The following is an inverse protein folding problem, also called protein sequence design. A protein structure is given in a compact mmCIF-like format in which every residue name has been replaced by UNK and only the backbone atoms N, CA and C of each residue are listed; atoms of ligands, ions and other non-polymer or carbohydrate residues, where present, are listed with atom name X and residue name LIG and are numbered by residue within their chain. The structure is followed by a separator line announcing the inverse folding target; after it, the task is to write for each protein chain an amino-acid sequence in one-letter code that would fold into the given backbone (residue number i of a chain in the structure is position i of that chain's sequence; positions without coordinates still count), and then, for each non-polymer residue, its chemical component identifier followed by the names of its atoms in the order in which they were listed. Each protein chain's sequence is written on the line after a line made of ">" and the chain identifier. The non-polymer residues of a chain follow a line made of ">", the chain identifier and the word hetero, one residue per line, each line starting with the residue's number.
data_IF_620348685365
#
_entry.id   IF_620348685365
#
_cell.length_a   1.000
_cell.length_b   1.000
_cell.length_c   1.000
_cell.angle_alpha   90.00
_cell.angle_beta   90.00
_cell.angle_gamma   90.00
#
_symmetry.space_group_name_H-M   'P 1'
#
loop_
_entity.id
_entity.type
_entity.pdbx_description
1 polymer ?
#
# COMPACT_ATOMS: atom_id res chain seq x y z
N UNK A 1 18.96 -40.10 -22.65
CA UNK A 1 17.62 -39.25 -22.86
C UNK A 1 18.08 -38.62 -21.95
N UNK A 2 18.23 -37.00 -21.54
CA UNK A 2 18.00 -36.24 -20.99
C UNK A 2 17.34 -34.91 -21.67
N UNK A 3 16.86 -34.57 -22.78
CA UNK A 3 16.26 -33.67 -23.47
C UNK A 3 14.59 -33.63 -22.56
N UNK A 4 13.85 -34.45 -21.91
CA UNK A 4 13.09 -34.22 -21.12
C UNK A 4 13.30 -33.62 -19.96
N UNK A 5 13.93 -33.81 -19.19
CA UNK A 5 14.28 -33.27 -18.12
C UNK A 5 14.53 -31.97 -18.51
N UNK A 6 15.21 -30.78 -19.44
CA UNK A 6 15.40 -29.81 -19.76
C UNK A 6 14.24 -28.86 -20.47
N UNK A 7 13.36 -29.58 -20.85
CA UNK A 7 12.02 -29.24 -21.34
C UNK A 7 11.33 -28.81 -20.13
N UNK A 8 11.18 -29.93 -18.98
CA UNK A 8 11.08 -29.68 -17.90
C UNK A 8 11.18 -28.71 -16.84
N UNK A 9 12.20 -28.63 -16.66
CA UNK A 9 12.96 -26.91 -15.98
C UNK A 9 12.75 -26.11 -16.73
N UNK A 10 12.73 -26.07 -17.92
CA UNK A 10 12.68 -24.49 -19.12
C UNK A 10 10.69 -24.26 -18.54
N UNK A 11 10.20 -24.88 -18.53
CA UNK A 11 8.79 -24.89 -18.24
C UNK A 11 7.99 -24.38 -17.05
N UNK A 12 8.96 -25.16 -16.30
CA UNK A 12 9.12 -24.63 -14.85
C UNK A 12 9.40 -22.96 -14.31
N UNK A 13 10.73 -22.94 -14.71
CA UNK A 13 11.41 -21.33 -14.79
C UNK A 13 10.44 -20.42 -15.84
N UNK A 14 9.76 -20.65 -16.91
CA UNK A 14 8.44 -19.77 -17.44
C UNK A 14 7.64 -19.56 -16.56
N UNK A 15 6.73 -20.77 -15.91
CA UNK A 15 5.70 -20.54 -15.55
C UNK A 15 5.92 -19.66 -13.80
N UNK A 16 7.48 -19.77 -13.37
CA UNK A 16 7.46 -19.06 -12.58
C UNK A 16 7.77 -17.55 -12.27
N UNK A 17 8.42 -17.47 -13.41
CA UNK A 17 8.21 -16.23 -14.28
C UNK A 17 6.88 -15.87 -14.61
N UNK A 18 6.20 -15.93 -15.20
CA UNK A 18 4.98 -16.56 -15.70
C UNK A 18 3.50 -15.80 -14.29
N UNK A 19 4.40 -16.14 -13.08
CA UNK A 19 3.62 -16.11 -11.77
C UNK A 19 3.95 -14.74 -10.93
N UNK A 20 5.24 -14.30 -10.96
CA UNK A 20 5.76 -13.07 -10.78
C UNK A 20 5.53 -12.03 -11.09
N UNK A 21 5.29 -12.24 -12.92
CA UNK A 21 4.44 -10.57 -13.15
C UNK A 21 3.29 -10.49 -13.03
N UNK A 22 2.19 -11.79 -13.01
CA UNK A 22 0.97 -11.42 -12.58
C UNK A 22 0.48 -11.64 -11.08
N UNK A 23 1.46 -11.89 -10.22
CA UNK A 23 1.26 -11.37 -8.59
C UNK A 23 1.37 -10.07 -8.46
N UNK A 24 2.03 -9.34 -9.60
CA UNK A 24 2.45 -8.01 -8.43
C UNK A 24 1.52 -6.63 -9.41
N UNK A 25 0.52 -7.07 -10.12
CA UNK A 25 -0.05 -6.10 -10.57
C UNK A 25 -1.80 -6.66 -11.14
N UNK A 26 -2.80 -7.39 -9.89
CA UNK A 26 -3.39 -7.29 -9.87
C UNK A 26 -4.17 -5.70 -9.22
N UNK A 27 -3.84 -4.82 -10.30
CA UNK A 27 -4.02 -3.27 -9.54
C UNK A 27 -5.82 -3.84 -9.83
N UNK A 28 -6.31 -3.35 -8.19
CA UNK A 28 -7.89 -3.57 -7.86
C UNK A 28 -8.63 -2.63 -9.19
N UNK A 29 -9.16 -2.97 -9.90
CA UNK A 29 -9.62 -2.30 -10.90
C UNK A 29 -11.00 -1.17 -10.13
N UNK A 30 -10.63 -0.77 -8.80
CA UNK A 30 -11.46 -0.51 -8.04
C UNK A 30 -10.57 1.36 -8.80
N UNK A 31 -11.73 2.38 -9.20
CA UNK A 31 -11.60 3.70 -8.82
C UNK A 31 -10.67 4.19 -7.92
N UNK A 32 -9.91 5.04 -8.45
CA UNK A 32 -9.07 5.73 -7.14
C UNK A 32 -10.07 6.28 -5.64
N UNK A 33 -10.29 6.23 -4.56
CA UNK A 33 -10.71 7.04 -3.89
C UNK A 33 -10.14 8.00 -3.52
N UNK A 34 -10.65 8.97 -3.97
CA UNK A 34 -10.37 10.42 -3.53
C UNK A 34 -10.67 11.25 -2.22
N UNK A 35 -9.94 11.62 -1.60
CA UNK A 35 -10.58 12.44 0.03
C UNK A 35 -11.09 14.01 -0.59
N UNK A 36 -11.83 14.07 -0.21
CA UNK A 36 -12.73 15.31 -0.86
C UNK A 36 -12.38 15.87 0.82
N UNK A 37 -12.43 16.08 2.08
CA UNK A 37 -12.13 16.29 2.90
C UNK A 37 -10.83 17.30 3.48
N UNK A 38 -10.94 18.41 4.01
CA UNK A 38 -9.63 18.80 4.17
C UNK A 38 -8.41 17.79 4.96
N UNK A 39 -7.11 18.53 4.59
CA UNK A 39 -6.12 17.88 5.47
C UNK A 39 -6.52 17.68 6.36
N UNK A 40 -6.49 18.43 7.73
CA UNK A 40 -6.90 18.40 9.01
C UNK A 40 -8.11 17.03 9.22
N UNK A 41 -8.82 16.78 8.65
CA UNK A 41 -9.84 15.73 9.05
C UNK A 41 -8.94 14.58 8.38
N UNK A 42 -8.13 14.47 7.43
CA UNK A 42 -7.56 13.48 7.16
C UNK A 42 -6.21 13.13 8.31
N UNK A 43 -5.73 14.03 9.11
CA UNK A 43 -4.55 14.03 9.82
C UNK A 43 -5.64 13.49 11.75
N UNK A 44 -6.68 14.29 11.51
CA UNK A 44 -7.64 13.80 12.57
C UNK A 44 -7.83 12.10 12.27
N UNK A 45 -8.33 12.03 11.54
CA UNK A 45 -8.70 10.29 10.98
C UNK A 45 -7.47 9.45 11.47
N UNK A 46 -6.26 9.72 10.79
CA UNK A 46 -4.49 9.07 11.17
C UNK A 46 -4.62 9.15 12.53
N UNK A 47 -4.79 10.35 13.53
CA UNK A 47 -4.23 9.89 14.96
C UNK A 47 -5.46 9.50 15.47
N UNK A 48 -6.80 9.47 15.36
CA UNK A 48 -8.10 8.72 15.48
C UNK A 48 -7.58 7.45 15.30
N UNK A 49 -7.49 6.81 14.34
CA UNK A 49 -7.03 5.54 14.22
C UNK A 49 -5.51 4.83 14.93
N UNK A 50 -4.59 5.71 15.19
CA UNK A 50 -3.40 5.67 15.55
C UNK A 50 -3.33 5.63 17.30
N UNK A 51 -4.26 5.87 18.07
CA UNK A 51 -4.46 6.64 19.11
C UNK A 51 -5.72 4.78 19.55
N UNK A 52 -6.18 4.38 19.17
CA UNK A 52 -6.96 3.12 19.25
C UNK A 52 -6.37 2.40 19.03
N UNK A 53 -5.28 2.01 18.56
CA UNK A 53 -4.19 0.65 18.59
C UNK A 53 -4.66 -0.31 17.61
N UNK A 54 -5.54 0.15 16.33
CA UNK A 54 -6.33 -1.10 15.76
C UNK A 54 -5.07 -1.07 14.82
N UNK A 55 -3.96 -0.65 14.23
CA UNK A 55 -2.85 -0.96 13.59
C UNK A 55 -1.74 -1.49 14.62
N UNK A 56 -1.65 -2.80 14.68
CA UNK A 56 -1.20 -2.99 15.77
C UNK A 56 0.53 -2.81 15.91
N UNK A 57 1.42 -1.94 16.23
CA UNK A 57 2.74 -1.44 16.38
C UNK A 57 3.02 -0.53 15.20
N UNK A 58 2.24 -0.14 14.57
CA UNK A 58 2.44 0.60 13.53
C UNK A 58 2.83 2.22 13.91
N UNK A 59 3.94 2.74 13.83
CA UNK A 59 3.97 3.94 13.78
C UNK A 59 3.35 5.39 12.61
N UNK A 60 2.90 5.99 13.51
CA UNK A 60 2.00 7.11 13.27
C UNK A 60 2.42 7.20 11.49
N UNK A 61 3.82 8.02 11.57
CA UNK A 61 3.86 7.84 9.89
C UNK A 61 4.22 6.87 9.07
N UNK A 62 3.96 5.64 9.40
CA UNK A 62 3.88 4.48 8.12
C UNK A 62 1.96 4.43 8.19
N UNK A 63 0.93 4.88 8.79
CA UNK A 63 -0.25 5.01 8.88
C UNK A 63 -0.32 6.27 8.05
N UNK A 64 0.03 7.54 8.01
CA UNK A 64 -0.07 9.08 7.32
C UNK A 64 0.40 8.52 5.70
N UNK A 65 1.68 7.79 5.72
CA UNK A 65 2.20 7.44 4.62
C UNK A 65 0.98 6.73 3.57
N UNK A 66 0.59 5.72 4.30
CA UNK A 66 -0.77 4.81 3.47
C UNK A 66 -1.61 5.46 3.17
N UNK A 67 -2.33 6.36 3.95
CA UNK A 67 -3.17 6.98 3.78
C UNK A 67 -3.28 7.97 2.44
N UNK A 68 -1.75 9.14 2.52
CA UNK A 68 -1.52 10.00 1.18
C UNK A 68 -0.82 8.99 -0.02
N UNK A 69 -0.86 7.97 -0.18
CA UNK A 69 -0.29 6.89 -1.09
C UNK A 69 -2.19 6.36 -1.66
N UNK A 70 -3.34 6.20 -0.30
CA UNK A 70 -4.08 5.90 -0.95
C UNK A 70 -5.25 6.70 -1.56
N UNK A 71 -4.80 8.17 -1.32
CA UNK A 71 -5.89 9.09 -1.66
C UNK A 71 -5.19 9.75 -2.60
N UNK A 72 -3.94 9.62 -3.15
CA UNK A 72 -2.93 10.42 -4.01
C UNK A 72 -3.22 12.09 -3.05
N UNK A 73 -2.91 12.18 -2.06
CA UNK A 73 -2.53 13.31 -0.99
C UNK A 73 -1.22 13.70 -0.60
N UNK A 74 -0.41 14.82 -0.14
CA UNK A 74 0.45 15.50 0.58
C UNK A 74 -0.36 15.77 1.80
N UNK A 75 -0.06 15.24 2.72
CA UNK A 75 -0.43 15.83 3.99
C UNK A 75 0.77 16.83 4.36
N UNK A 76 2.18 16.45 3.91
CA UNK A 76 3.44 17.51 4.54
C UNK A 76 3.78 17.15 6.13
N UNK A 77 3.85 17.99 6.69
CA UNK A 77 4.13 18.74 8.07
C UNK A 77 3.03 18.65 8.79
N UNK A 78 2.68 17.00 8.87
CA UNK A 78 1.22 16.29 9.66
C UNK A 78 1.60 16.54 11.49
N UNK A 79 3.03 16.64 11.21
CA UNK A 79 3.29 16.57 12.90
C UNK A 79 2.67 18.83 13.67
N UNK A 80 2.93 19.30 12.69
CA UNK A 80 2.81 20.56 12.97
C UNK A 80 1.05 20.66 13.28
N UNK A 81 0.66 20.53 11.90
CA UNK A 81 -1.27 19.99 11.67
C UNK A 81 -1.75 19.98 13.16
N UNK A 82 -1.37 18.82 13.47
CA UNK A 82 -2.14 18.09 15.13
C UNK A 82 -1.53 18.95 16.28
N UNK A 83 -0.26 19.94 16.07
CA UNK A 83 -0.20 20.62 17.61
C UNK A 83 -0.85 21.89 17.17
N UNK A 84 -0.81 22.37 15.82
CA UNK A 84 -2.36 23.56 15.98
C UNK A 84 -3.35 23.52 16.11
N UNK A 85 -3.62 22.38 16.34
CA UNK A 85 -4.95 22.04 16.88
C UNK A 85 -6.02 21.88 18.49
#
# INVERSE_FOLDING_TARGET
>A
KIIANDLIQLYLEDQLNNTNYNCNHKKSNNPPLNWTGNKTALTELIYALYSQGVFRNADIKVIAKTFESTFNISLGDFYHTFMEL
#
